data_IF_321784102111
#
_entry.id   IF_321784102111
#
_cell.length_a   1.000
_cell.length_b   1.000
_cell.length_c   1.000
_cell.angle_alpha   90.00
_cell.angle_beta   90.00
_cell.angle_gamma   90.00
#
_symmetry.space_group_name_H-M   'P 1'
#
loop_
_entity.id
_entity.type
_entity.pdbx_description
1 polymer ?
#
# COMPACT_ATOMS: atom_id res chain seq x y z
N UNK A 1 15.60 34.66 24.30
CA UNK A 1 16.31 34.73 23.49
C UNK A 1 17.06 33.39 24.05
N UNK A 2 18.24 33.15 23.02
CA UNK A 2 18.66 31.61 22.80
C UNK A 2 19.92 32.01 23.18
N UNK A 3 20.79 31.35 24.25
CA UNK A 3 22.19 30.75 24.69
C UNK A 3 22.81 30.67 23.02
N UNK A 4 24.07 31.61 22.73
CA UNK A 4 24.79 31.45 22.15
C UNK A 4 25.81 30.09 22.28
N UNK A 5 26.32 29.10 21.17
CA UNK A 5 26.43 28.42 20.92
C UNK A 5 28.13 28.54 21.07
N UNK A 6 28.65 28.59 22.05
CA UNK A 6 30.55 28.67 22.33
C UNK A 6 31.16 27.72 20.97
N UNK A 7 31.73 28.00 19.89
CA UNK A 7 32.07 27.25 18.47
C UNK A 7 33.42 26.77 19.36
N UNK A 8 33.62 25.42 19.44
CA UNK A 8 34.95 24.92 19.39
C UNK A 8 35.96 25.30 18.58
N UNK A 9 37.22 25.51 18.69
CA UNK A 9 38.26 25.86 17.72
C UNK A 9 38.54 24.47 16.96
N UNK A 10 38.45 24.73 15.50
CA UNK A 10 38.97 23.72 15.12
C UNK A 10 40.60 23.16 15.21
N UNK A 11 40.74 21.86 15.64
CA UNK A 11 42.35 21.93 15.45
C UNK A 11 43.65 22.33 14.43
N UNK A 12 44.03 22.81 14.36
CA UNK A 12 45.08 23.30 13.34
C UNK A 12 45.71 22.08 12.43
N UNK A 13 44.95 21.97 11.39
CA UNK A 13 45.85 21.31 10.74
C UNK A 13 47.41 21.04 10.56
N UNK A 14 48.06 20.18 11.09
CA UNK A 14 49.28 20.35 10.98
C UNK A 14 49.50 18.97 9.78
N UNK A 15 49.77 19.83 8.84
CA UNK A 15 50.16 18.82 7.75
C UNK A 15 51.68 18.63 8.02
N UNK A 16 51.94 17.09 7.42
CA UNK A 16 53.25 16.49 6.99
C UNK A 16 54.02 17.65 6.37
N UNK A 17 55.15 17.84 7.13
CA UNK A 17 56.33 19.06 6.52
C UNK A 17 57.21 18.13 5.01
N UNK A 18 57.45 19.18 4.01
CA UNK A 18 58.02 18.51 2.92
C UNK A 18 59.33 17.75 3.30
N UNK A 19 59.02 16.46 2.59
CA UNK A 19 59.98 15.31 3.04
C UNK A 19 59.22 14.26 3.79
N UNK A 20 58.55 14.31 4.59
CA UNK A 20 58.42 13.56 5.78
C UNK A 20 57.30 12.60 4.88
N UNK A 21 57.27 11.37 4.99
CA UNK A 21 56.62 10.13 4.66
C UNK A 21 55.96 9.45 5.57
N UNK A 22 54.58 9.57 5.21
CA UNK A 22 53.67 9.32 6.20
C UNK A 22 53.65 7.51 6.63
N UNK A 23 53.89 7.55 8.06
CA UNK A 23 54.54 6.11 8.36
C UNK A 23 53.77 5.42 7.99
N UNK A 24 53.20 4.21 7.21
CA UNK A 24 51.97 3.19 7.13
C UNK A 24 51.93 2.11 8.31
N UNK A 25 53.01 2.30 9.02
CA UNK A 25 53.43 0.93 9.91
C UNK A 25 52.54 1.23 11.35
N UNK A 26 52.19 2.39 11.87
CA UNK A 26 51.03 2.47 12.60
C UNK A 26 49.63 2.35 12.70
N UNK A 27 49.28 1.63 11.57
CA UNK A 27 47.88 1.48 11.39
C UNK A 27 47.71 -0.53 10.90
N UNK A 28 48.80 -0.70 11.61
CA UNK A 28 49.09 -2.83 11.67
C UNK A 28 47.99 -3.54 12.53
N UNK A 29 47.24 -2.59 13.05
CA UNK A 29 46.24 -3.17 13.88
C UNK A 29 44.77 -4.02 12.84
N UNK A 30 44.78 -3.98 11.87
CA UNK A 30 43.76 -4.69 11.09
C UNK A 30 44.26 -5.08 9.73
N UNK A 31 44.10 -6.18 9.53
CA UNK A 31 44.97 -7.47 8.33
C UNK A 31 44.48 -6.42 7.05
N UNK A 32 45.26 -6.34 5.99
CA UNK A 32 45.12 -5.98 4.35
C UNK A 32 44.35 -4.57 4.55
N UNK A 33 44.42 -3.63 4.67
CA UNK A 33 43.84 -2.36 4.58
C UNK A 33 43.75 -1.88 2.85
N UNK A 34 42.35 -1.94 2.95
CA UNK A 34 41.85 -1.79 1.24
C UNK A 34 42.79 -1.25 0.20
N UNK A 35 43.37 -0.36 0.85
CA UNK A 35 44.21 0.68 0.18
C UNK A 35 46.07 0.47 0.07
N UNK A 36 46.33 -0.94 0.67
CA UNK A 36 47.62 -1.01 1.36
C UNK A 36 48.81 -0.84 -0.06
N UNK A 37 47.82 -1.92 -1.25
CA UNK A 37 49.28 -1.58 -2.24
C UNK A 37 48.97 -0.71 -3.11
N UNK A 38 48.63 0.98 -2.71
CA UNK A 38 48.62 2.11 -3.60
C UNK A 38 49.81 2.33 -2.94
N UNK A 39 51.06 2.53 -4.02
CA UNK A 39 52.46 3.59 -3.63
C UNK A 39 53.14 2.30 -3.19
N UNK A 40 52.66 0.88 -3.29
CA UNK A 40 53.93 0.15 -3.06
C UNK A 40 54.02 -0.93 -4.03
N UNK A 41 52.81 -0.95 -4.50
CA UNK A 41 52.31 -2.04 -5.79
C UNK A 41 52.10 -1.47 -7.07
N UNK A 42 51.44 -0.56 -6.77
CA UNK A 42 50.92 0.42 -8.02
C UNK A 42 51.43 2.12 -7.60
N UNK A 43 52.08 2.59 -8.67
CA UNK A 43 52.34 3.97 -8.36
C UNK A 43 52.09 5.22 -9.73
N UNK A 44 51.44 4.25 -10.82
CA UNK A 44 50.55 5.29 -11.71
C UNK A 44 49.40 4.56 -11.68
N UNK A 45 48.04 5.38 -12.14
CA UNK A 45 47.06 5.01 -12.61
C UNK A 45 46.34 4.39 -13.35
N UNK A 46 47.26 3.77 -14.37
CA UNK A 46 47.36 3.02 -15.24
C UNK A 46 47.46 1.69 -15.10
N UNK A 47 48.60 1.23 -13.85
CA UNK A 47 48.92 0.07 -13.46
C UNK A 47 47.77 -0.31 -12.45
N UNK A 48 46.24 0.10 -12.62
CA UNK A 48 45.47 -0.16 -12.17
C UNK A 48 44.72 -1.91 -12.17
N UNK A 49 45.53 -2.37 -11.71
CA UNK A 49 44.48 -4.19 -12.20
C UNK A 49 42.76 -3.91 -11.56
N UNK A 50 42.06 -5.04 -12.33
CA UNK A 50 41.14 -5.64 -10.82
C UNK A 50 41.14 -6.13 -10.13
N UNK A 51 42.49 -6.60 -9.82
CA UNK A 51 42.63 -7.37 -8.62
C UNK A 51 42.74 -6.64 -7.54
N UNK A 52 43.35 -5.54 -7.57
CA UNK A 52 43.42 -3.88 -6.79
C UNK A 52 42.01 -3.46 -6.36
N UNK A 53 41.42 -3.10 -7.36
CA UNK A 53 39.39 -2.73 -7.38
C UNK A 53 38.95 -3.57 -6.64
N UNK A 54 39.15 -5.14 -6.55
CA UNK A 54 38.50 -6.27 -6.18
C UNK A 54 38.82 -6.16 -4.41
N UNK A 55 39.75 -5.74 -4.43
CA UNK A 55 40.57 -5.82 -2.86
C UNK A 55 40.47 -4.07 -2.26
N UNK A 56 39.96 -2.98 -2.78
CA UNK A 56 39.92 -1.52 -1.45
C UNK A 56 38.12 -2.35 -1.46
N UNK A 57 37.61 -3.18 -2.15
CA UNK A 57 36.23 -3.10 -1.95
C UNK A 57 36.23 -4.88 -1.00
N UNK A 58 37.45 -5.23 -0.70
CA UNK A 58 37.00 -6.84 0.14
C UNK A 58 36.77 -8.22 -0.64
N UNK A 59 36.51 -7.65 -1.72
CA UNK A 59 36.25 -8.84 -3.00
C UNK A 59 37.43 -9.36 -3.81
N UNK A 60 38.36 -8.98 -3.17
CA UNK A 60 39.57 -10.29 -3.68
C UNK A 60 39.35 -11.30 -3.16
N UNK A 61 40.01 -12.66 -3.99
CA UNK A 61 40.14 -13.83 -3.71
C UNK A 61 41.55 -14.05 -2.76
N UNK A 62 42.37 -13.23 -1.89
CA UNK A 62 42.45 -13.31 -0.75
C UNK A 62 41.56 -12.70 0.28
N UNK A 63 40.53 -12.32 0.18
CA UNK A 63 39.67 -12.03 1.44
C UNK A 63 38.78 -13.33 1.93
N UNK A 64 39.71 -13.13 3.41
CA UNK A 64 38.76 -14.51 4.25
C UNK A 64 37.49 -14.44 4.77
N UNK A 65 37.05 -13.54 5.08
CA UNK A 65 35.28 -12.84 5.03
C UNK A 65 34.79 -14.41 5.16
N UNK A 66 33.94 -14.59 6.46
CA UNK A 66 33.15 -15.80 6.44
C UNK A 66 31.85 -15.63 4.96
N UNK A 67 31.37 -16.59 4.24
CA UNK A 67 30.18 -16.28 3.88
C UNK A 67 28.58 -16.76 4.84
N UNK A 68 27.59 -15.65 4.96
CA UNK A 68 26.82 -15.51 5.16
C UNK A 68 25.77 -15.53 4.46
N UNK A 69 24.63 -16.42 4.56
CA UNK A 69 23.43 -17.22 4.07
C UNK A 69 22.30 -16.01 4.19
N UNK A 70 22.04 -15.37 3.35
CA UNK A 70 20.86 -14.90 3.58
C UNK A 70 19.51 -15.02 4.34
N UNK A 71 19.03 -14.12 5.04
CA UNK A 71 18.46 -14.73 5.75
C UNK A 71 16.92 -14.40 5.30
N UNK A 72 16.68 -13.46 3.72
CA UNK A 72 15.61 -13.62 2.77
C UNK A 72 15.88 -14.72 1.71
N UNK A 73 16.60 -15.13 1.59
CA UNK A 73 16.57 -15.69 0.05
C UNK A 73 15.49 -17.09 0.22
N UNK A 74 14.83 -17.20 -0.49
CA UNK A 74 13.53 -18.29 -1.05
C UNK A 74 14.37 -19.92 -0.60
N UNK A 75 15.49 -20.46 -0.67
CA UNK A 75 16.02 -21.43 -0.56
C UNK A 75 16.03 -21.68 0.69
N UNK A 76 15.92 -21.20 1.85
CA UNK A 76 16.43 -21.66 3.27
C UNK A 76 15.44 -22.18 4.33
N UNK A 77 14.18 -22.44 3.43
CA UNK A 77 12.74 -23.04 4.80
C UNK A 77 11.88 -24.19 3.78
N UNK A 78 12.56 -24.78 3.12
CA UNK A 78 11.75 -26.39 2.81
C UNK A 78 11.96 -27.09 3.88
N UNK A 79 13.41 -27.08 4.59
CA UNK A 79 14.05 -27.89 5.59
C UNK A 79 13.79 -27.50 7.27
N UNK A 80 13.05 -27.53 7.94
CA UNK A 80 13.01 -27.46 9.28
C UNK A 80 11.64 -27.16 9.50
N UNK A 81 10.48 -28.26 9.95
CA UNK A 81 9.79 -27.72 10.93
C UNK A 81 10.14 -29.16 11.99
N UNK A 82 9.51 -28.60 13.01
CA UNK A 82 9.78 -29.92 14.26
C UNK A 82 8.12 -29.91 13.99
N UNK A 83 8.18 -31.52 14.01
CA UNK A 83 7.13 -32.30 13.23
C UNK A 83 6.33 -33.24 14.86
N UNK A 84 5.80 -32.67 15.55
CA UNK A 84 5.33 -33.26 16.90
C UNK A 84 5.06 -34.83 16.56
N UNK A 85 5.48 -35.38 18.00
CA UNK A 85 5.61 -36.88 18.28
C UNK A 85 4.03 -37.25 18.29
N UNK A 86 3.77 -38.26 17.37
CA UNK A 86 2.77 -39.51 18.13
C UNK A 86 3.71 -40.63 17.92
N UNK A 87 3.23 -41.22 18.57
CA UNK A 87 3.97 -42.64 18.70
C UNK A 87 3.01 -43.94 17.90
N UNK A 88 3.68 -44.81 17.13
CA UNK A 88 2.56 -46.00 16.64
C UNK A 88 3.73 -46.94 16.33
N UNK A 89 3.95 -48.25 16.59
CA UNK A 89 4.68 -49.57 16.65
C UNK A 89 4.51 -50.32 15.98
N UNK A 90 6.22 -50.60 15.30
CA UNK A 90 6.79 -52.08 15.04
C UNK A 90 5.97 -52.88 13.41
N UNK A 91 6.98 -53.24 13.03
CA UNK A 91 6.90 -54.42 11.53
C UNK A 91 7.24 -53.96 10.18
N UNK A 92 8.50 -54.73 9.72
CA UNK A 92 9.30 -55.78 9.33
C UNK A 92 10.57 -55.47 8.90
N UNK A 93 11.83 -56.41 8.79
CA UNK A 93 12.37 -56.47 8.01
C UNK A 93 12.81 -56.33 6.73
N UNK A 94 14.46 -55.96 6.23
CA UNK A 94 14.56 -55.56 4.96
C UNK A 94 16.03 -54.91 4.90
N UNK A 95 17.39 -55.22 4.95
CA UNK A 95 18.01 -54.62 3.70
C UNK A 95 18.69 -53.45 4.11
N UNK A 96 20.48 -53.78 3.93
CA UNK A 96 21.68 -52.52 4.26
C UNK A 96 21.19 -51.64 3.46
N UNK A 97 21.09 -50.25 4.59
CA UNK A 97 20.97 -48.72 3.88
C UNK A 97 22.13 -47.98 5.12
N UNK A 98 22.83 -47.85 4.29
CA UNK A 98 24.31 -47.18 4.92
C UNK A 98 24.25 -45.84 6.06
N UNK A 99 24.36 -45.95 7.31
CA UNK A 99 25.04 -45.07 8.25
C UNK A 99 25.84 -43.91 7.63
N UNK A 100 24.89 -43.42 6.68
CA UNK A 100 25.58 -41.76 6.41
C UNK A 100 25.89 -40.89 7.47
N UNK A 101 26.69 -40.90 8.63
CA UNK A 101 26.21 -39.74 9.61
C UNK A 101 26.84 -38.29 9.03
N UNK A 102 25.29 -38.04 7.96
CA UNK A 102 25.56 -35.94 7.56
C UNK A 102 25.56 -35.48 9.31
N UNK A 103 27.35 -35.27 9.35
CA UNK A 103 27.42 -34.11 10.30
C UNK A 103 26.97 -33.00 9.65
N UNK A 104 26.26 -32.47 9.60
CA UNK A 104 25.85 -31.12 9.19
C UNK A 104 26.27 -30.55 10.34
N UNK A 105 27.64 -29.96 10.28
CA UNK A 105 28.65 -28.93 10.58
C UNK A 105 27.57 -27.74 10.45
N UNK A 106 26.72 -27.67 11.21
CA UNK A 106 25.39 -26.27 10.79
C UNK A 106 26.32 -25.07 12.03
N UNK A 107 27.50 -25.41 12.18
CA UNK A 107 28.55 -24.20 12.41
C UNK A 107 29.15 -23.47 11.60
N UNK A 108 27.32 -22.85 10.78
CA UNK A 108 27.74 -21.75 9.72
C UNK A 108 27.62 -20.45 10.77
N UNK A 109 28.89 -19.34 10.71
CA UNK A 109 29.10 -18.66 11.10
C UNK A 109 27.83 -17.83 11.44
N UNK A 110 27.30 -17.39 12.73
CA UNK A 110 26.15 -17.09 12.80
C UNK A 110 26.21 -15.36 13.08
N UNK A 111 25.29 -15.24 11.44
CA UNK A 111 25.25 -14.03 11.08
C UNK A 111 25.14 -12.61 12.24
N UNK A 112 25.83 -11.86 12.30
CA UNK A 112 25.50 -10.64 13.45
C UNK A 112 25.63 -9.17 12.72
N UNK A 113 24.89 -8.27 12.96
CA UNK A 113 24.92 -6.82 12.84
C UNK A 113 26.30 -6.38 12.78
N UNK A 114 26.63 -6.62 13.95
CA UNK A 114 28.64 -6.53 14.44
C UNK A 114 29.01 -7.33 13.15
N UNK A 115 29.25 -8.75 12.95
CA UNK A 115 30.56 -9.13 12.39
C UNK A 115 30.17 -8.88 10.61
N UNK A 116 28.15 -8.62 10.07
CA UNK A 116 28.26 -8.31 8.88
C UNK A 116 28.51 -6.92 8.21
N UNK A 117 28.74 -5.68 9.45
CA UNK A 117 29.43 -4.38 9.29
C UNK A 117 30.59 -3.99 7.81
N UNK A 118 31.53 -5.13 8.26
CA UNK A 118 32.73 -4.89 7.70
C UNK A 118 32.78 -6.20 6.32
N UNK A 119 31.81 -7.23 6.31
CA UNK A 119 31.97 -8.29 5.57
C UNK A 119 31.13 -8.10 4.99
N UNK A 120 31.86 -8.20 3.25
CA UNK A 120 31.13 -8.10 1.60
C UNK A 120 30.58 -9.24 1.60
N UNK A 121 30.67 -9.96 2.46
CA UNK A 121 30.13 -11.47 1.84
C UNK A 121 28.37 -11.61 2.79
N UNK A 122 28.39 -10.65 3.27
CA UNK A 122 27.14 -10.46 4.31
C UNK A 122 26.18 -9.54 3.81
N UNK A 123 25.00 -10.23 3.60
CA UNK A 123 24.15 -8.85 3.04
C UNK A 123 23.23 -9.19 3.97
N UNK A 124 22.59 -9.46 4.82
CA UNK A 124 21.94 -9.61 6.00
C UNK A 124 21.39 -7.88 6.99
N UNK A 125 22.34 -6.70 6.85
CA UNK A 125 22.87 -6.22 7.60
C UNK A 125 23.33 -4.54 6.67
N UNK A 126 22.90 -4.52 5.33
CA UNK A 126 22.92 -3.50 4.72
C UNK A 126 21.90 -2.02 4.45
N UNK A 127 21.13 -2.05 5.72
CA UNK A 127 19.63 -0.65 5.50
C UNK A 127 18.52 -1.34 6.40
N UNK A 128 18.68 -2.76 6.45
CA UNK A 128 17.15 -3.97 6.69
C UNK A 128 16.69 -2.80 8.10
N UNK A 129 17.34 -2.28 8.91
CA UNK A 129 16.72 -1.90 9.82
C UNK A 129 15.87 -0.34 9.30
N UNK A 130 15.94 -0.26 8.12
CA UNK A 130 15.21 1.29 7.63
C UNK A 130 13.70 0.61 7.19
N UNK A 131 13.84 -0.65 7.04
CA UNK A 131 12.57 -1.61 6.56
C UNK A 131 12.12 -3.27 6.25
N UNK A 132 12.59 -3.52 7.63
CA UNK A 132 11.85 -4.46 8.21
C UNK A 132 11.33 -4.90 9.17
N UNK A 133 11.60 -3.55 9.26
CA UNK A 133 9.92 -3.18 10.68
C UNK A 133 8.83 -2.29 9.86
N UNK A 134 7.87 -3.01 9.33
CA UNK A 134 6.35 -2.56 8.51
C UNK A 134 6.23 -1.03 8.91
N UNK A 135 6.16 -0.99 10.15
CA UNK A 135 5.53 -0.31 10.91
C UNK A 135 6.21 1.53 10.95
N UNK A 136 7.55 1.22 11.06
CA UNK A 136 8.18 1.99 11.11
C UNK A 136 8.71 2.60 9.74
N UNK A 137 8.62 1.64 8.67
CA UNK A 137 9.18 2.06 7.24
C UNK A 137 8.28 3.13 6.86
N UNK A 138 7.01 2.71 6.83
CA UNK A 138 5.42 3.23 6.70
C UNK A 138 5.62 4.63 7.26
N UNK A 139 6.30 4.83 8.61
CA UNK A 139 6.12 6.18 9.14
C UNK A 139 7.30 6.85 8.73
N UNK A 140 8.31 6.55 8.33
CA UNK A 140 9.31 7.49 7.47
C UNK A 140 8.84 7.64 6.25
N UNK A 141 8.93 6.65 5.62
CA UNK A 141 7.89 7.32 3.89
C UNK A 141 6.99 7.73 4.19
N UNK A 142 5.74 8.40 5.03
CA UNK A 142 4.79 9.29 5.06
C UNK A 142 5.64 10.20 5.84
N UNK A 143 6.66 10.03 6.21
CA UNK A 143 7.26 11.73 6.74
C UNK A 143 8.18 12.39 5.73
N UNK A 144 8.26 11.45 4.67
CA UNK A 144 9.19 12.16 3.80
C UNK A 144 8.47 12.36 2.77
N UNK A 145 7.21 11.31 2.29
CA UNK A 145 6.46 12.54 1.41
C UNK A 145 5.47 13.12 1.99
N UNK A 146 5.32 14.54 1.63
CA UNK A 146 4.49 15.01 1.89
C UNK A 146 2.96 14.98 1.46
N UNK A 147 2.47 13.67 2.13
CA UNK A 147 1.43 13.05 1.57
C UNK A 147 0.06 13.79 1.62
N UNK A 148 0.15 14.66 1.99
CA UNK A 148 -1.07 15.57 2.92
C UNK A 148 -2.00 14.93 3.83
N UNK A 149 -2.94 15.46 4.24
CA UNK A 149 -3.80 14.63 5.23
C UNK A 149 -4.02 13.61 5.25
N UNK A 150 -3.94 12.33 6.21
CA UNK A 150 -4.25 10.79 5.83
C UNK A 150 -5.72 10.76 5.31
N UNK A 151 -6.44 10.23 4.05
CA UNK A 151 -7.42 10.21 3.59
C UNK A 151 -8.60 9.61 4.51
N UNK A 152 -8.34 9.00 5.27
CA UNK A 152 -9.39 8.60 6.45
C UNK A 152 -9.48 9.20 7.19
N UNK A 153 -8.96 10.24 7.47
CA UNK A 153 -9.45 11.57 8.32
C UNK A 153 -11.08 12.64 7.61
N UNK A 154 -10.62 12.27 6.09
CA UNK A 154 -12.09 12.52 5.26
C UNK A 154 -12.66 11.04 5.35
N UNK A 155 -12.75 9.93 5.52
CA UNK A 155 -13.17 8.86 5.41
C UNK A 155 -14.29 8.90 7.09
N UNK A 156 -15.79 8.97 6.59
CA UNK A 156 -16.41 8.87 7.79
C UNK A 156 -16.62 7.42 8.80
N UNK A 157 -16.79 8.14 9.82
CA UNK A 157 -17.62 7.69 11.29
C UNK A 157 -18.45 6.30 11.07
N UNK A 158 -17.68 5.28 11.03
CA UNK A 158 -18.92 3.81 11.07
C UNK A 158 -20.47 4.04 11.09
N UNK A 159 -20.79 5.09 12.37
CA UNK A 159 -22.13 5.48 12.70
C UNK A 159 -22.48 6.59 12.08
N UNK A 160 -22.28 6.93 10.70
CA UNK A 160 -22.79 7.95 10.00
C UNK A 160 -23.07 7.86 8.81
N UNK A 161 -24.89 7.76 9.10
CA UNK A 161 -26.13 6.96 7.76
C UNK A 161 -25.28 7.97 6.68
N UNK A 162 -25.36 6.72 5.54
CA UNK A 162 -25.06 6.95 3.98
C UNK A 162 -26.70 7.44 3.86
N UNK A 163 -27.23 8.14 4.28
CA UNK A 163 -28.71 8.52 3.36
C UNK A 163 -29.31 9.35 2.56
N UNK A 164 -27.90 9.72 2.05
CA UNK A 164 -27.81 9.84 0.22
C UNK A 164 -27.88 8.87 -0.85
N UNK A 165 -27.54 7.59 -0.33
CA UNK A 165 -27.62 6.62 -1.65
C UNK A 165 -28.98 6.17 -1.19
N UNK A 166 -29.30 5.87 -0.09
CA UNK A 166 -31.08 5.71 -0.17
C UNK A 166 -31.66 6.53 -0.10
N UNK A 167 -31.77 7.64 -0.09
CA UNK A 167 -32.63 8.92 -0.42
C UNK A 167 -33.46 8.63 -2.20
N UNK A 168 -34.46 8.62 -1.75
CA UNK A 168 -35.24 8.75 -3.49
C UNK A 168 -34.90 9.48 -4.34
N UNK A 169 -34.73 10.83 -3.70
CA UNK A 169 -34.50 12.28 -4.66
C UNK A 169 -32.89 11.96 -4.90
N UNK A 170 -32.21 11.02 -4.62
CA UNK A 170 -30.66 11.10 -4.90
C UNK A 170 -30.75 9.86 -6.23
N UNK A 171 -31.50 9.12 -5.96
CA UNK A 171 -31.79 7.62 -6.68
C UNK A 171 -32.64 8.23 -8.04
N UNK A 172 -33.09 9.27 -7.97
CA UNK A 172 -33.98 10.12 -8.96
C UNK A 172 -33.38 10.89 -9.55
N UNK A 173 -32.26 11.72 -9.41
CA UNK A 173 -31.25 12.29 -9.61
C UNK A 173 -30.02 11.47 -10.85
N UNK A 174 -29.80 10.10 -10.12
CA UNK A 174 -28.64 9.31 -10.77
C UNK A 174 -29.56 8.86 -11.95
N UNK A 175 -31.14 8.16 -11.85
CA UNK A 175 -32.10 7.88 -13.01
C UNK A 175 -32.00 8.94 -14.09
N UNK A 176 -31.97 10.63 -13.76
CA UNK A 176 -32.20 11.50 -15.10
C UNK A 176 -30.77 11.40 -15.40
N UNK A 177 -29.50 11.98 -14.44
CA UNK A 177 -28.50 12.04 -15.52
C UNK A 177 -28.10 10.15 -16.12
N UNK A 178 -28.70 9.29 -15.44
CA UNK A 178 -28.44 8.07 -16.72
C UNK A 178 -28.96 8.04 -17.76
N UNK A 179 -29.79 8.55 -18.08
CA UNK A 179 -30.87 9.07 -19.02
C UNK A 179 -30.53 10.15 -20.11
N UNK A 180 -30.01 11.01 -19.41
CA UNK A 180 -28.98 12.47 -20.52
C UNK A 180 -27.95 11.83 -20.90
N UNK A 181 -26.89 11.36 -19.71
CA UNK A 181 -25.88 11.31 -20.15
C UNK A 181 -24.99 9.99 -20.75
N UNK A 182 -25.59 8.75 -20.58
CA UNK A 182 -25.48 7.56 -20.85
C UNK A 182 -25.53 7.18 -22.64
N UNK A 183 -25.01 6.35 -22.97
CA UNK A 183 -24.91 5.86 -24.27
C UNK A 183 -26.17 4.64 -24.51
N UNK A 184 -26.34 4.65 -23.64
CA UNK A 184 -27.18 3.25 -23.56
C UNK A 184 -29.43 3.68 -23.82
N UNK A 185 -29.33 2.53 -24.51
CA UNK A 185 -30.62 2.67 -24.89
C UNK A 185 -31.77 2.66 -23.90
N UNK A 186 -31.60 1.99 -23.14
CA UNK A 186 -32.30 1.74 -21.82
C UNK A 186 -31.35 1.72 -20.51
N UNK A 187 -31.64 2.40 -19.31
CA UNK A 187 -31.84 2.12 -17.89
C UNK A 187 -32.44 1.62 -16.81
N UNK A 188 -31.92 0.73 -15.89
CA UNK A 188 -32.91 0.26 -14.96
C UNK A 188 -33.39 0.40 -13.79
N UNK A 189 -34.13 1.95 -13.21
CA UNK A 189 -34.29 2.02 -12.29
C UNK A 189 -34.91 1.30 -11.00
N UNK A 190 -34.34 0.04 -10.73
CA UNK A 190 -34.24 -0.77 -9.33
C UNK A 190 -34.15 0.20 -8.09
N UNK A 191 -32.66 0.62 -8.14
CA UNK A 191 -32.22 1.06 -7.30
C UNK A 191 -33.42 2.55 -6.56
N UNK A 192 -34.28 3.38 -7.81
CA UNK A 192 -35.31 4.08 -7.30
C UNK A 192 -36.38 3.69 -6.71
N UNK A 193 -36.33 2.29 -7.38
CA UNK A 193 -37.85 1.92 -6.82
C UNK A 193 -37.79 0.95 -5.84
N UNK A 194 -36.63 0.53 -5.05
CA UNK A 194 -36.33 0.28 -3.64
C UNK A 194 -36.01 1.11 -2.32
N UNK A 195 -35.75 2.54 -2.91
CA UNK A 195 -35.62 3.53 -2.46
C UNK A 195 -37.01 4.05 -2.03
N UNK A 196 -37.87 3.90 -2.94
CA UNK A 196 -39.20 4.62 -2.89
C UNK A 196 -39.74 3.48 -2.01
N UNK A 197 -39.37 2.49 -1.43
CA UNK A 197 -39.92 0.96 -0.61
C UNK A 197 -41.52 0.91 -1.78
N UNK A 198 -41.36 0.59 -2.91
CA UNK A 198 -42.57 0.02 -3.40
C UNK A 198 -42.73 -1.35 -3.53
N UNK A 199 -43.54 -1.58 -3.17
CA UNK A 199 -43.74 -3.40 -3.67
C UNK A 199 -43.66 -4.05 -4.88
N UNK A 200 -43.12 -4.20 -5.35
CA UNK A 200 -42.82 -4.67 -7.19
C UNK A 200 -43.82 -5.99 -7.62
N UNK A 201 -44.46 -6.57 -6.35
CA UNK A 201 -45.50 -8.08 -6.65
C UNK A 201 -46.85 -6.91 -7.15
N UNK A 202 -46.88 -5.89 -6.86
CA UNK A 202 -48.39 -5.49 -6.39
C UNK A 202 -48.63 -4.40 -7.70
N UNK A 203 -49.64 -4.15 -8.07
CA UNK A 203 -50.20 -3.17 -9.43
C UNK A 203 -50.25 -2.09 -8.41
N UNK A 204 -49.68 -0.90 -8.32
CA UNK A 204 -49.97 0.90 -7.44
C UNK A 204 -50.75 1.41 -8.76
N UNK A 205 -51.70 2.22 -7.94
CA UNK A 205 -52.17 3.27 -9.12
C UNK A 205 -51.18 4.71 -8.99
N UNK A 206 -50.93 4.69 -10.59
CA UNK A 206 -50.29 5.46 -10.82
C UNK A 206 -50.59 7.11 -10.29
N UNK A 207 -51.64 7.87 -10.43
CA UNK A 207 -52.45 8.70 -10.03
C UNK A 207 -51.92 8.95 -8.01
N UNK A 208 -51.98 8.04 -7.85
CA UNK A 208 -51.85 8.04 -6.36
C UNK A 208 -50.26 8.16 -5.87
N UNK A 209 -49.79 7.25 -6.86
CA UNK A 209 -47.72 7.21 -6.74
C UNK A 209 -47.72 8.61 -7.08
N UNK A 210 -48.19 9.53 -8.27
CA UNK A 210 -47.86 10.67 -8.33
C UNK A 210 -48.11 11.64 -7.65
N UNK A 211 -49.09 11.62 -6.92
CA UNK A 211 -49.54 12.75 -6.12
C UNK A 211 -49.01 12.67 -4.66
N UNK A 212 -48.61 11.54 -4.04
CA UNK A 212 -47.29 11.03 -2.70
C UNK A 212 -45.81 11.29 -3.39
N UNK A 213 -45.78 11.14 -4.61
CA UNK A 213 -44.31 11.21 -4.72
C UNK A 213 -43.96 12.63 -4.89
N UNK A 214 -44.83 13.45 -5.60
CA UNK A 214 -45.11 15.12 -5.86
C UNK A 214 -45.13 15.78 -4.48
N UNK A 215 -46.07 15.16 -3.31
CA UNK A 215 -45.79 15.35 -2.20
C UNK A 215 -44.58 15.58 -1.14
N UNK A 216 -43.44 13.95 -1.30
CA UNK A 216 -42.23 13.87 -0.70
C UNK A 216 -41.59 14.97 -2.06
N UNK A 217 -41.14 14.81 -2.83
CA UNK A 217 -40.23 16.02 -3.39
C UNK A 217 -40.59 17.21 -2.69
N UNK A 218 -41.65 17.89 -2.98
CA UNK A 218 -42.03 19.26 -2.73
C UNK A 218 -41.53 19.40 -0.64
N UNK A 219 -41.83 18.58 0.56
CA UNK A 219 -41.23 18.50 1.79
C UNK A 219 -39.56 18.55 1.58
N UNK A 220 -39.33 17.78 0.62
CA UNK A 220 -37.37 17.43 0.39
C UNK A 220 -36.69 18.98 -0.13
N UNK A 221 -37.63 19.25 -1.27
CA UNK A 221 -37.35 20.98 -1.81
C UNK A 221 -37.61 21.89 -0.55
N UNK A 222 -38.58 21.82 0.10
CA UNK A 222 -38.81 23.25 1.66
C UNK A 222 -37.14 23.41 2.73
N UNK A 223 -36.72 21.64 2.34
CA UNK A 223 -35.51 21.54 3.42
C UNK A 223 -34.13 22.55 2.34
N UNK A 224 -33.95 22.87 1.57
CA UNK A 224 -33.34 23.24 0.90
C UNK A 224 -32.78 24.94 1.42
N UNK A 225 -31.46 25.62 1.10
CA UNK A 225 -31.22 26.72 1.95
C UNK A 225 -31.84 27.60 0.49
N UNK A 226 -31.64 27.37 -0.91
CA UNK A 226 -31.89 28.41 -1.72
C UNK A 226 -33.24 28.51 -1.96
N UNK A 227 -33.65 30.00 -1.81
CA UNK A 227 -35.03 29.75 -1.91
C UNK A 227 -36.14 29.91 -3.48
N UNK A 228 -35.24 29.60 -4.25
CA UNK A 228 -35.15 29.38 -5.70
C UNK A 228 -35.94 27.79 -5.84
N UNK A 229 -35.06 27.08 -4.62
CA UNK A 229 -35.27 25.59 -4.98
C UNK A 229 -36.46 25.27 -3.92
N UNK A 230 -36.80 25.52 -2.88
CA UNK A 230 -37.37 25.80 -1.82
C UNK A 230 -39.17 26.11 -2.12
N UNK A 231 -39.29 26.97 -3.49
CA UNK A 231 -40.26 27.36 -4.39
C UNK A 231 -40.41 26.50 -5.97
N UNK A 232 -39.41 25.56 -6.02
CA UNK A 232 -39.55 25.04 -7.22
C UNK A 232 -40.56 24.11 -7.36
N UNK A 233 -41.47 23.20 -6.55
CA UNK A 233 -42.45 22.45 -6.92
C UNK A 233 -43.96 23.62 -6.77
N UNK A 234 -43.74 23.83 -6.10
CA UNK A 234 -45.30 25.04 -5.71
C UNK A 234 -45.27 25.59 -7.12
N UNK A 235 -43.94 25.96 -7.61
CA UNK A 235 -43.96 27.08 -9.02
C UNK A 235 -44.34 26.40 -10.21
N UNK A 236 -43.77 25.22 -10.38
CA UNK A 236 -44.14 24.20 -11.41
C UNK A 236 -44.96 23.68 -11.34
N UNK A 237 -45.82 23.72 -9.94
CA UNK A 237 -47.54 23.27 -10.41
C UNK A 237 -48.54 23.46 -10.48
N UNK A 238 -48.43 24.33 -11.59
CA UNK A 238 -49.20 25.40 -12.24
C UNK A 238 -50.27 24.05 -12.89
N UNK A 239 -51.23 24.51 -12.54
CA UNK A 239 -52.61 23.41 -13.04
C UNK A 239 -52.53 22.91 -14.47
N UNK A 240 -51.56 22.80 -15.12
CA UNK A 240 -51.11 22.13 -16.93
C UNK A 240 -50.48 20.79 -16.63
N UNK A 241 -49.52 20.64 -15.23
CA UNK A 241 -49.01 19.36 -15.10
C UNK A 241 -49.90 18.55 -15.08
N UNK A 242 -51.19 18.27 -13.99
CA UNK A 242 -52.05 17.97 -13.26
C UNK A 242 -53.27 17.30 -14.70
N UNK A 243 -53.17 18.39 -15.23
CA UNK A 243 -54.20 18.23 -16.38
C UNK A 243 -53.62 17.15 -17.81
N UNK A 244 -52.06 17.66 -17.71
CA UNK A 244 -51.43 16.58 -19.04
C UNK A 244 -51.13 15.21 -18.22
N UNK A 245 -51.14 14.97 -16.94
CA UNK A 245 -50.64 14.14 -15.92
C UNK A 245 -52.71 12.96 -16.27
N UNK A 246 -53.50 13.45 -15.66
CA UNK A 246 -54.93 13.05 -16.79
C UNK A 246 -54.82 12.88 -17.35
N UNK A 247 -54.63 13.85 -18.60
CA UNK A 247 -54.43 13.23 -19.95
C UNK A 247 -53.60 12.07 -20.44
N UNK A 248 -53.05 11.75 -20.21
CA UNK A 248 -52.13 10.69 -20.43
C UNK A 248 -52.50 9.54 -20.10
N UNK A 249 -53.18 9.59 -18.34
CA UNK A 249 -53.65 8.42 -17.83
C UNK A 249 -55.13 7.86 -17.86
N UNK A 250 -55.89 8.35 -19.27
CA UNK A 250 -57.61 8.16 -19.62
C UNK A 250 -57.30 6.99 -20.15
N UNK A 251 -58.18 6.12 -19.08
CA UNK A 251 -58.19 4.45 -20.06
C UNK A 251 -58.65 4.56 -21.47
N UNK A 252 -57.81 4.15 -22.67
CA UNK A 252 -58.30 3.94 -23.72
C UNK A 252 -59.54 2.96 -23.77
N UNK A 253 -60.63 3.68 -23.98
CA UNK A 253 -61.90 2.47 -24.71
C UNK A 253 -61.47 1.35 -25.42
N UNK A 254 -61.23 0.64 -24.50
CA UNK A 254 -60.54 -0.75 -25.23
C UNK A 254 -61.72 -1.25 -26.15
N UNK A 255 -62.07 -0.72 -27.17
CA UNK A 255 -63.45 -1.25 -28.37
C UNK A 255 -62.89 -2.39 -28.81
N UNK A 256 -63.81 -3.07 -28.24
CA UNK A 256 -63.93 -4.62 -27.81
C UNK A 256 -63.97 -4.98 -28.72
N UNK A 257 -62.92 -5.56 -30.02
CA UNK A 257 -63.25 -7.11 -30.86
C UNK A 257 -62.40 -8.14 -30.23
N UNK A 258 -63.22 -8.73 -29.51
CA UNK A 258 -63.10 -10.24 -29.64
C UNK A 258 -64.04 -10.82 -29.29
N UNK A 259 -64.82 -10.78 -29.75
CA UNK A 259 -65.72 -12.27 -29.61
C UNK A 259 -65.83 -13.34 -29.83
#
# INVERSE_FOLDING_TARGET
MPLKRLRRASPTAQGLSAGERLKRAKLAGNEYLAWSWVGTEVTDTADITQEHRLATCDFSNTNRSPFCSNKYSTISNVAAKPGKTTKAQAKTEGELEDDIIVISDNDSPTCSSKACKNNPNCLNYLGQEKWESEEKARDAFIKVQELGPDPTLDSRAFDTPVGLKESPIFQLQVTFAAMQMSKQAAFNPVKLVESLKLNTTEQQDAQEFSKLFMAHLDSEFQKQVDPSLKSLIADQNNSKLDERIAALLKPEDLDGDNK
#
